data_IF_066067798980
#
_entry.id   IF_066067798980
#
_cell.length_a   1.000
_cell.length_b   1.000
_cell.length_c   1.000
_cell.angle_alpha   90.00
_cell.angle_beta   90.00
_cell.angle_gamma   90.00
#
_symmetry.space_group_name_H-M   'P 1'
#
loop_
_entity.id
_entity.type
_entity.pdbx_description
1 polymer ?
#
# COMPACT_ATOMS: atom_id res chain seq x y z
N UNK A 1 -10.78 9.99 5.85
CA UNK A 1 -10.82 9.96 4.27
C UNK A 1 -11.42 8.05 4.03
N UNK A 2 -12.42 8.33 3.30
CA UNK A 2 -12.75 6.95 2.20
C UNK A 2 -11.62 6.60 1.13
N UNK A 3 -11.60 5.25 1.44
CA UNK A 3 -10.40 4.70 0.69
C UNK A 3 -10.98 5.35 -1.39
N UNK A 4 -10.03 4.83 -1.88
CA UNK A 4 -10.10 6.09 -3.24
C UNK A 4 -10.84 4.69 -4.24
N UNK A 5 -10.50 3.24 -3.72
CA UNK A 5 -11.59 1.92 -4.26
C UNK A 5 -12.15 1.40 -3.10
N UNK A 6 -13.52 1.66 -2.53
CA UNK A 6 -14.14 0.41 -2.02
C UNK A 6 -13.84 -0.82 -2.34
N UNK A 7 -14.36 -1.66 -0.93
CA UNK A 7 -14.20 -3.51 -1.67
C UNK A 7 -15.86 -3.48 -1.85
N UNK A 8 -15.47 -4.94 -2.17
CA UNK A 8 -16.74 -5.71 -2.80
C UNK A 8 -18.13 -5.88 -1.47
N UNK A 9 -18.45 -6.54 -1.46
CA UNK A 9 -19.62 -7.50 -0.52
C UNK A 9 -19.25 -8.04 0.78
N UNK A 10 -18.04 -8.61 0.58
CA UNK A 10 -17.14 -8.71 1.64
C UNK A 10 -15.89 -8.46 1.70
N UNK A 11 -15.38 -7.23 2.53
CA UNK A 11 -14.46 -6.67 2.46
C UNK A 11 -14.02 -6.27 3.78
N UNK A 12 -12.50 -6.55 3.63
CA UNK A 12 -11.80 -5.80 5.18
C UNK A 12 -10.74 -5.32 4.91
N UNK A 13 -10.92 -4.35 5.39
CA UNK A 13 -9.81 -3.05 5.30
C UNK A 13 -8.92 -2.59 6.83
N UNK A 14 -8.31 -1.95 7.20
CA UNK A 14 -6.98 -1.68 8.05
C UNK A 14 -6.26 -0.24 7.55
N UNK A 15 -6.01 0.22 8.72
CA UNK A 15 -4.52 1.23 8.82
C UNK A 15 -3.16 0.62 9.05
N UNK A 16 -2.20 1.15 8.53
CA UNK A 16 -1.02 0.84 9.09
C UNK A 16 -0.07 2.27 8.82
N UNK A 17 0.41 2.48 9.82
CA UNK A 17 1.38 4.25 10.06
C UNK A 17 2.78 3.02 9.53
N UNK A 18 3.31 4.11 8.96
CA UNK A 18 4.75 3.99 8.25
C UNK A 18 5.20 5.79 8.42
N UNK A 19 6.74 5.75 9.28
CA UNK A 19 7.36 6.59 9.19
C UNK A 19 8.58 6.83 8.54
N UNK A 20 8.39 7.17 7.15
CA UNK A 20 9.28 7.36 6.23
C UNK A 20 10.52 8.50 6.72
N UNK A 21 11.60 7.80 6.84
CA UNK A 21 13.47 8.57 6.97
C UNK A 21 13.98 9.19 6.04
N UNK A 22 14.07 8.85 4.72
CA UNK A 22 14.21 9.83 3.62
C UNK A 22 13.35 9.71 2.60
N UNK A 23 13.24 11.09 1.77
CA UNK A 23 12.47 10.92 0.70
C UNK A 23 12.83 9.80 -0.50
N UNK A 24 11.91 9.49 -1.40
CA UNK A 24 12.23 8.69 -2.46
C UNK A 24 11.41 7.93 -2.97
N UNK A 25 11.61 6.91 -4.05
CA UNK A 25 10.93 6.18 -4.26
C UNK A 25 10.34 5.06 -3.00
N UNK A 26 8.92 4.35 -3.04
CA UNK A 26 8.90 3.24 -2.17
C UNK A 26 7.75 2.51 -2.68
N UNK A 27 8.42 1.28 -2.43
CA UNK A 27 7.26 -0.11 -3.26
C UNK A 27 6.57 -0.05 -1.66
N UNK A 28 5.21 -0.71 -2.00
CA UNK A 28 4.06 -1.23 -0.78
C UNK A 28 3.62 -2.70 -1.67
N UNK A 29 4.41 -3.90 -1.18
CA UNK A 29 4.05 -5.23 -1.82
C UNK A 29 3.30 -5.61 -0.59
N UNK A 30 2.28 -6.26 -0.79
CA UNK A 30 1.48 -6.75 -0.65
C UNK A 30 0.74 -8.26 -1.37
N UNK A 31 0.56 -9.55 -0.18
CA UNK A 31 0.61 -10.83 -0.38
C UNK A 31 -0.83 -10.91 -0.77
N UNK A 32 -1.38 -10.40 -0.96
CA UNK A 32 -2.94 -10.74 -1.74
C UNK A 32 -2.99 -9.59 -2.77
N UNK A 33 -4.49 -9.07 -3.11
CA UNK A 33 -5.11 -8.53 -4.06
C UNK A 33 -5.64 -7.14 -3.68
N UNK A 34 -6.09 -6.64 -2.43
CA UNK A 34 -6.44 -5.32 -1.81
C UNK A 34 -5.82 -4.12 -2.59
N UNK A 35 -7.00 -2.83 -2.64
CA UNK A 35 -6.57 -1.85 -2.95
C UNK A 35 -5.91 -1.18 -1.23
N UNK A 36 -4.80 -0.16 -2.10
CA UNK A 36 -3.75 0.57 -1.08
C UNK A 36 -3.88 2.14 -1.64
N UNK A 37 -4.13 2.79 -0.79
CA UNK A 37 -3.99 4.36 -0.66
C UNK A 37 -3.30 4.85 0.25
N UNK A 38 -2.09 5.48 -0.23
CA UNK A 38 -1.02 5.69 0.39
C UNK A 38 -1.30 7.14 1.12
N UNK A 39 -1.43 7.51 2.05
CA UNK A 39 -2.08 9.21 2.54
C UNK A 39 -0.93 9.97 3.23
N UNK A 40 -0.57 11.12 2.76
CA UNK A 40 0.42 12.29 2.92
C UNK A 40 -0.41 13.24 3.77
N UNK A 41 -0.34 13.61 4.68
CA UNK A 41 -1.12 15.33 5.24
C UNK A 41 -2.54 14.95 4.91
N UNK A 42 -3.37 13.66 4.74
CA UNK A 42 -4.92 13.99 4.32
C UNK A 42 -5.47 13.72 3.10
N UNK A 43 -4.33 13.85 2.46
CA UNK A 43 -4.13 13.62 0.55
C UNK A 43 -3.62 12.12 0.58
N UNK A 44 -4.42 11.61 -0.77
CA UNK A 44 -3.95 10.32 -1.18
C UNK A 44 -2.70 10.57 -2.01
N UNK A 45 -1.52 9.78 -1.98
CA UNK A 45 -0.50 9.78 -3.05
C UNK A 45 -0.66 9.51 -4.26
N UNK A 46 -0.67 9.73 -5.53
CA UNK A 46 -1.29 8.68 -7.01
C UNK A 46 0.64 7.54 -6.62
N UNK A 47 -0.45 6.71 -7.06
CA UNK A 47 1.00 5.58 -7.38
C UNK A 47 1.47 5.86 -8.48
N UNK A 48 2.72 5.30 -8.80
CA UNK A 48 3.72 5.60 -10.19
C UNK A 48 4.13 4.36 -10.70
N UNK A 49 4.09 3.02 -10.71
CA UNK A 49 3.79 2.50 -10.97
C UNK A 49 2.95 0.91 -10.36
N UNK A 50 3.12 0.04 -11.26
CA UNK A 50 2.39 -1.33 -10.35
C UNK A 50 2.69 -2.57 -10.82
N UNK A 51 2.92 -3.84 -10.41
CA UNK A 51 3.56 -5.27 -10.58
C UNK A 51 3.50 -6.20 -10.06
N UNK A 52 3.90 -7.01 -9.83
CA UNK A 52 4.18 -8.44 -9.33
C UNK A 52 5.53 -8.81 -8.08
N UNK A 53 5.04 -9.21 -7.67
CA UNK A 53 6.35 -10.07 -7.31
C UNK A 53 7.35 -10.84 -8.12
N UNK A 54 8.39 -11.63 -8.13
CA UNK A 54 8.92 -12.68 -8.91
C UNK A 54 8.28 -13.99 -8.70
N UNK A 55 7.91 -14.90 -9.43
CA UNK A 55 7.19 -16.31 -9.16
C UNK A 55 7.78 -16.62 -7.54
N UNK A 56 7.00 -17.64 -6.99
CA UNK A 56 7.06 -18.32 -5.34
C UNK A 56 7.35 -17.05 -4.28
N UNK A 57 7.45 -15.91 -4.62
CA UNK A 57 7.79 -14.77 -3.65
C UNK A 57 6.98 -14.92 -2.56
N UNK A 58 5.24 -15.09 -2.78
CA UNK A 58 4.25 -14.95 -2.04
C UNK A 58 3.71 -13.53 -2.13
N UNK A 59 4.47 -12.70 -3.04
CA UNK A 59 4.14 -11.04 -3.37
C UNK A 59 3.11 -10.84 -4.67
N UNK A 60 1.54 -10.95 -4.08
CA UNK A 60 0.78 -10.43 -4.93
C UNK A 60 0.68 -9.62 -5.66
N UNK A 61 0.96 -8.16 -5.25
CA UNK A 61 0.42 -7.14 -5.69
C UNK A 61 1.74 -6.07 -5.15
N UNK A 62 2.30 -5.36 -6.17
CA UNK A 62 3.48 -4.15 -5.92
C UNK A 62 2.55 -3.03 -6.51
N UNK A 63 3.00 -2.19 -5.49
CA UNK A 63 2.67 -0.37 -5.70
C UNK A 63 3.90 0.26 -5.51
N UNK A 64 4.09 1.69 -6.53
CA UNK A 64 4.86 2.19 -5.95
C UNK A 64 4.48 3.50 -6.11
N UNK A 65 5.67 4.75 -5.08
CA UNK A 65 4.77 5.79 -4.50
C UNK A 65 6.01 6.92 -4.46
N UNK A 66 5.86 7.98 -5.15
CA UNK A 66 6.91 9.06 -4.48
C UNK A 66 6.49 9.59 -3.07
N UNK A 67 7.32 9.22 -2.04
CA UNK A 67 6.98 9.25 -0.39
C UNK A 67 7.88 10.05 -0.23
N UNK A 68 7.65 11.74 0.46
CA UNK A 68 8.72 12.32 1.49
C UNK A 68 9.18 12.17 2.59
N UNK A 69 9.73 12.46 3.54
CA UNK A 69 10.05 12.09 4.55
C UNK A 69 8.87 12.43 5.32
N UNK A 70 8.74 11.71 6.60
CA UNK A 70 8.05 11.65 7.60
C UNK A 70 6.69 10.34 7.69
N UNK A 71 6.01 10.97 8.34
CA UNK A 71 4.48 9.47 8.67
C UNK A 71 3.50 9.93 7.26
N UNK A 72 3.36 8.48 7.06
CA UNK A 72 2.36 8.06 5.77
C UNK A 72 1.29 6.98 6.46
N UNK A 73 0.38 6.93 6.08
CA UNK A 73 -0.71 5.92 6.38
C UNK A 73 -1.54 4.97 5.12
N UNK A 74 -0.93 3.82 5.26
CA UNK A 74 -1.22 3.14 4.34
C UNK A 74 -2.75 2.83 4.77
N UNK A 75 -3.34 3.04 3.85
CA UNK A 75 -4.99 2.54 3.58
C UNK A 75 -5.67 1.23 2.89
N UNK A 76 -5.95 0.32 3.88
CA UNK A 76 -6.04 -0.99 3.18
C UNK A 76 -7.51 -1.01 2.79
N UNK A 77 -8.08 -1.20 1.73
CA UNK A 77 -9.36 -1.69 1.48
C UNK A 77 -9.48 -2.97 0.55
N UNK A 78 -11.18 -3.48 0.21
CA UNK A 78 -11.01 -4.95 0.12
C UNK A 78 -9.85 -6.09 0.28
N UNK A 79 -9.44 -6.55 1.68
CA UNK A 79 -8.95 -7.46 1.72
C UNK A 79 -10.27 -8.92 2.01
N UNK A 80 -9.46 -9.89 0.87
CA UNK A 80 -10.46 -11.09 1.08
C UNK A 80 -10.46 -11.53 2.89
N UNK A 81 -9.27 -11.46 3.57
CA UNK A 81 -9.20 -11.93 5.32
C UNK A 81 -8.47 -11.18 5.94
N UNK A 82 -8.80 -10.84 7.19
CA UNK A 82 -8.98 -10.21 8.18
C UNK A 82 -7.09 -9.45 8.39
N UNK A 83 -6.68 -10.64 8.28
CA UNK A 83 -5.04 -10.49 7.67
C UNK A 83 -4.40 -10.25 6.42
N UNK A 84 -3.42 -9.38 6.47
CA UNK A 84 -2.86 -8.85 5.48
C UNK A 84 -1.11 -9.38 5.56
N UNK A 85 -0.53 -9.63 4.70
CA UNK A 85 1.32 -9.47 5.03
C UNK A 85 1.79 -8.32 4.16
N UNK A 86 1.99 -7.33 4.57
CA UNK A 86 2.47 -6.48 3.44
C UNK A 86 4.30 -6.25 4.00
N UNK A 87 4.83 -5.19 3.11
CA UNK A 87 5.70 -4.96 3.49
C UNK A 87 5.90 -3.62 2.26
N UNK A 88 7.20 -2.49 2.87
CA UNK A 88 7.55 -1.15 2.51
C UNK A 88 8.85 -0.86 2.33
N UNK A 89 9.46 -1.03 1.02
CA UNK A 89 10.74 -0.71 1.21
C UNK A 89 11.41 0.38 -0.33
N UNK A 90 12.10 1.27 0.36
CA UNK A 90 12.45 2.40 -0.81
C UNK A 90 13.24 1.57 -1.92
N UNK A 91 12.91 2.20 -3.07
CA UNK A 91 13.68 1.57 -4.36
C UNK A 91 15.13 2.52 -4.80
N UNK A 92 15.91 2.13 -5.43
CA UNK A 92 17.37 2.82 -4.93
C UNK A 92 17.29 3.90 -5.31
#
# INVERSE_FOLDING_TARGET
MQPEKLGGSVSKGGLFRVDIAEAGTYRVALGSGPWIDVIEKGAALPSIAHGHGPECSGIRKMVDYEMQAGPHILQISGNGDAALTLMVVRLR
#
